data_IF_947004653124
#
_entry.id   IF_947004653124
#
_cell.length_a   1.000
_cell.length_b   1.000
_cell.length_c   1.000
_cell.angle_alpha   90.00
_cell.angle_beta   90.00
_cell.angle_gamma   90.00
#
_symmetry.space_group_name_H-M   'P 1'
#
loop_
_entity.id
_entity.type
_entity.pdbx_description
1 polymer ?
#
# COMPACT_ATOMS: atom_id res chain seq x y z
N UNK A 1 -25.52 33.41 0.26
CA UNK A 1 -24.63 32.01 -0.29
C UNK A 1 -23.36 31.69 0.01
N UNK A 2 -22.81 30.99 0.58
CA UNK A 2 -21.56 30.95 0.73
C UNK A 2 -21.36 29.12 0.81
N UNK A 3 -20.59 28.46 -0.65
CA UNK A 3 -20.11 27.29 -0.60
C UNK A 3 -19.09 26.72 0.45
N UNK A 4 -19.38 26.54 0.89
CA UNK A 4 -18.31 25.67 1.73
C UNK A 4 -17.52 24.63 1.01
N UNK A 5 -15.94 25.00 0.57
CA UNK A 5 -15.01 24.38 -0.09
C UNK A 5 -14.96 23.03 0.58
N UNK A 6 -15.64 21.67 0.53
CA UNK A 6 -15.46 20.38 0.97
C UNK A 6 -13.92 20.04 1.01
N UNK A 7 -13.13 20.94 2.36
CA UNK A 7 -11.73 20.12 2.77
C UNK A 7 -11.36 18.19 2.68
N UNK A 8 -10.98 17.94 1.45
CA UNK A 8 -10.97 16.55 1.69
C UNK A 8 -9.42 16.82 2.17
N UNK A 9 -8.81 17.35 3.26
CA UNK A 9 -7.99 16.53 3.80
C UNK A 9 -7.91 15.46 4.64
N UNK A 10 -7.16 14.55 3.44
CA UNK A 10 -7.60 12.96 4.04
C UNK A 10 -6.37 13.46 5.42
N UNK A 11 -6.84 13.12 6.54
CA UNK A 11 -6.40 12.68 7.68
C UNK A 11 -5.46 12.09 7.72
N UNK A 12 -4.42 12.07 7.32
CA UNK A 12 -3.23 10.83 7.56
C UNK A 12 -3.09 10.88 9.18
N UNK A 13 -3.73 10.29 9.84
CA UNK A 13 -3.89 9.85 10.99
C UNK A 13 -2.50 9.42 11.68
N UNK A 14 -1.36 10.12 11.88
CA UNK A 14 0.29 10.13 12.31
C UNK A 14 0.25 9.56 13.77
N UNK A 15 -0.41 8.59 14.37
CA UNK A 15 -0.59 7.73 15.36
C UNK A 15 -0.24 6.54 15.01
N UNK A 16 1.51 6.62 14.44
CA UNK A 16 2.18 5.65 14.03
C UNK A 16 1.66 4.16 14.07
N UNK A 17 0.92 4.04 13.38
CA UNK A 17 0.58 2.56 12.34
C UNK A 17 1.80 2.09 11.82
N UNK A 18 2.65 1.12 12.48
CA UNK A 18 3.78 0.90 11.76
C UNK A 18 3.69 -0.16 10.34
N UNK A 19 3.16 0.42 9.19
CA UNK A 19 3.06 -0.25 7.71
C UNK A 19 4.42 -0.60 6.74
N UNK A 20 3.96 -1.54 6.19
CA UNK A 20 5.00 -2.15 5.13
C UNK A 20 4.40 -2.78 4.45
N UNK A 21 4.91 -2.07 3.19
CA UNK A 21 4.21 -2.81 1.91
C UNK A 21 4.94 -3.70 0.84
N UNK A 22 4.67 -4.43 0.48
CA UNK A 22 5.84 -5.44 -0.33
C UNK A 22 5.45 -5.22 -2.07
N UNK A 23 6.07 -4.51 -2.75
CA UNK A 23 5.54 -4.77 -4.46
C UNK A 23 6.32 -5.39 -5.26
N UNK A 24 5.31 -6.96 -5.58
CA UNK A 24 6.38 -7.79 -7.03
C UNK A 24 5.41 -8.06 -7.51
N UNK A 25 6.01 -8.48 -8.75
CA UNK A 25 5.19 -8.57 -10.47
C UNK A 25 4.50 -10.35 -9.99
N UNK A 26 4.80 -11.05 -9.16
CA UNK A 26 4.26 -12.24 -8.88
C UNK A 26 3.98 -12.61 -7.83
N UNK A 27 2.78 -13.18 -7.34
CA UNK A 27 2.72 -13.70 -5.56
C UNK A 27 2.23 -15.30 -5.73
N UNK A 28 2.84 -15.74 -5.16
CA UNK A 28 2.38 -17.68 -4.91
C UNK A 28 2.01 -17.66 -3.59
N UNK A 29 0.69 -18.03 -3.64
CA UNK A 29 -0.04 -18.40 -2.61
C UNK A 29 0.63 -18.91 -1.28
N UNK A 30 2.03 -20.07 -0.95
CA UNK A 30 2.70 -20.16 -0.31
C UNK A 30 3.73 -19.41 0.12
N UNK A 31 4.61 -18.76 -0.44
CA UNK A 31 5.19 -17.47 -0.35
C UNK A 31 3.78 -16.53 0.69
N UNK A 32 2.86 -16.11 0.44
CA UNK A 32 2.11 -15.37 0.96
C UNK A 32 1.85 -15.71 2.77
N UNK A 33 1.48 -16.84 2.37
CA UNK A 33 1.39 -17.77 3.72
C UNK A 33 2.54 -17.77 5.05
N UNK A 34 3.79 -17.86 4.30
CA UNK A 34 5.22 -17.56 4.84
C UNK A 34 5.75 -16.45 5.70
N UNK A 35 4.82 -15.34 4.38
CA UNK A 35 5.54 -13.73 5.17
C UNK A 35 4.08 -13.86 6.09
N UNK A 36 2.80 -13.97 5.70
CA UNK A 36 2.04 -13.56 7.11
C UNK A 36 2.36 -13.93 8.31
N UNK A 37 2.85 -15.52 8.50
CA UNK A 37 3.12 -16.05 9.58
C UNK A 37 4.33 -15.47 10.07
N UNK A 38 5.28 -15.23 9.79
CA UNK A 38 6.56 -14.17 10.12
C UNK A 38 6.06 -12.98 10.17
N UNK A 39 5.33 -12.23 9.66
CA UNK A 39 4.37 -11.08 10.24
C UNK A 39 3.76 -10.78 11.12
N UNK A 40 2.85 -12.17 11.55
CA UNK A 40 2.29 -12.07 12.60
C UNK A 40 2.52 -12.34 13.96
N UNK A 41 3.90 -13.31 13.94
CA UNK A 41 4.81 -13.48 15.09
C UNK A 41 5.21 -11.92 15.47
N UNK A 42 5.81 -11.41 14.68
CA UNK A 42 6.43 -9.60 14.81
C UNK A 42 5.10 -8.92 15.62
N UNK A 43 3.90 -9.16 15.33
CA UNK A 43 2.52 -8.50 15.62
C UNK A 43 2.01 -7.59 14.47
N UNK A 44 2.71 -7.84 13.32
CA UNK A 44 1.60 -7.02 12.19
C UNK A 44 0.58 -8.12 11.93
N UNK A 45 -0.16 -7.37 10.77
CA UNK A 45 -1.45 -7.94 10.44
C UNK A 45 -1.13 -7.81 8.48
N UNK A 46 -2.28 -8.62 8.18
CA UNK A 46 -2.31 -8.21 6.55
C UNK A 46 -3.47 -7.58 6.35
N UNK A 47 -3.01 -6.15 5.79
CA UNK A 47 -4.03 -5.15 5.42
C UNK A 47 -5.25 -5.69 4.20
N UNK A 48 -6.40 -5.71 4.24
CA UNK A 48 -6.88 -6.27 3.33
C UNK A 48 -6.71 -6.24 1.65
N UNK A 49 -6.79 -6.50 1.11
CA UNK A 49 -6.84 -6.92 0.05
C UNK A 49 -6.07 -6.97 -1.08
N UNK A 50 -5.16 -7.93 -2.05
CA UNK A 50 -4.31 -8.05 -2.54
C UNK A 50 -4.50 -7.76 -4.08
N UNK A 51 -4.39 -6.60 -4.65
CA UNK A 51 -4.35 -6.11 -5.66
C UNK A 51 -3.58 -6.01 -6.79
N UNK A 52 -3.48 -6.38 -7.80
CA UNK A 52 -2.65 -5.77 -9.18
C UNK A 52 -2.87 -4.70 -9.70
N UNK A 53 -1.95 -3.71 -9.74
CA UNK A 53 -2.11 -2.56 -9.76
C UNK A 53 -0.39 -2.05 -11.05
N UNK A 54 -0.97 -0.97 -11.85
CA UNK A 54 0.29 -0.05 -12.14
C UNK A 54 0.38 1.52 -11.47
N UNK A 55 2.22 1.06 -11.50
CA UNK A 55 2.23 2.23 -10.00
C UNK A 55 2.79 3.93 -11.48
N UNK A 56 2.82 4.78 -10.64
CA UNK A 56 2.93 5.66 -11.15
C UNK A 56 3.95 6.43 -10.08
N UNK A 57 4.93 7.42 -9.97
CA UNK A 57 5.92 8.18 -9.45
C UNK A 57 5.51 9.48 -9.98
N UNK A 58 5.23 10.73 -9.22
CA UNK A 58 5.57 12.10 -9.78
C UNK A 58 5.79 12.89 -8.64
N UNK A 59 6.68 13.88 -8.98
CA UNK A 59 7.37 15.21 -8.43
C UNK A 59 6.47 16.35 -8.56
N UNK A 60 4.74 16.36 -8.56
CA UNK A 60 4.00 17.37 -8.82
C UNK A 60 4.05 17.78 -10.31
N UNK A 61 5.19 18.16 -10.81
CA UNK A 61 5.46 18.72 -12.02
C UNK A 61 5.20 17.06 -13.52
N UNK A 62 5.99 16.21 -13.21
CA UNK A 62 6.08 15.41 -14.02
C UNK A 62 5.22 13.73 -13.36
N UNK A 63 4.80 13.01 -14.14
CA UNK A 63 4.38 11.76 -13.87
C UNK A 63 5.25 10.57 -14.71
N UNK A 64 5.63 9.56 -13.93
CA UNK A 64 6.61 8.57 -14.48
C UNK A 64 6.19 7.23 -14.40
N UNK A 65 6.00 6.25 -14.90
CA UNK A 65 5.95 4.92 -15.06
C UNK A 65 6.67 4.50 -13.98
N UNK A 66 6.21 3.53 -12.89
CA UNK A 66 7.26 2.72 -11.89
C UNK A 66 6.96 1.08 -13.42
N UNK A 67 8.18 0.34 -12.90
CA UNK A 67 8.44 -1.23 -13.20
C UNK A 67 7.34 -1.05 -14.43
N UNK A 68 8.43 -0.20 -15.65
CA UNK A 68 8.19 -0.35 -16.63
C UNK A 68 6.57 -0.25 -17.48
N UNK A 69 6.12 -0.09 -15.79
CA UNK A 69 4.27 0.14 -16.16
C UNK A 69 3.43 -1.04 -16.47
N UNK A 70 4.24 -2.21 -15.57
CA UNK A 70 3.88 -3.59 -15.62
C UNK A 70 2.72 -3.67 -14.06
N UNK A 71 1.97 -4.36 -14.04
CA UNK A 71 1.08 -4.42 -13.16
C UNK A 71 1.79 -5.18 -11.90
N UNK A 72 2.02 -4.72 -10.50
CA UNK A 72 2.25 -5.41 -9.57
C UNK A 72 1.22 -5.25 -8.33
N UNK A 73 1.64 -6.66 -7.78
CA UNK A 73 1.16 -6.84 -6.43
C UNK A 73 1.39 -6.10 -5.60
N UNK A 74 0.13 -5.49 -4.32
CA UNK A 74 0.76 -4.83 -3.27
C UNK A 74 0.45 -5.84 -2.64
N UNK A 75 1.17 -6.47 -1.30
CA UNK A 75 0.66 -6.69 -0.05
C UNK A 75 1.30 -6.00 0.89
N UNK A 76 0.41 -5.31 1.93
CA UNK A 76 0.25 -4.45 3.12
C UNK A 76 0.46 -4.91 4.55
N UNK A 77 1.52 -4.66 5.36
CA UNK A 77 1.01 -5.43 6.78
C UNK A 77 1.38 -4.07 7.33
N UNK A 78 0.28 -3.93 8.45
CA UNK A 78 0.20 -3.18 9.25
C UNK A 78 0.27 -3.91 10.82
N UNK A 79 0.49 -2.93 11.85
CA UNK A 79 0.38 -3.07 13.40
C UNK A 79 0.36 -1.65 13.81
N UNK A 80 -0.72 -2.55 15.22
CA UNK A 80 -1.67 -1.55 15.37
C UNK A 80 -0.93 -1.53 17.14
#
# INVERSE_FOLDING_TARGET
MEEKMNDMSHHIDTASEERFTIIVPSLSQAALEVHRQNMWEKGYRLENGINSQKYFQSDGREISKLFEGEAMYAITFVKR
#
